data_IF_266613214689
#
_entry.id   IF_266613214689
#
_cell.length_a   1.000
_cell.length_b   1.000
_cell.length_c   1.000
_cell.angle_alpha   90.00
_cell.angle_beta   90.00
_cell.angle_gamma   90.00
#
_symmetry.space_group_name_H-M   'P 1'
#
loop_
_entity.id
_entity.type
_entity.pdbx_description
1 polymer ?
#
# COMPACT_ATOMS: atom_id res chain seq x y z
N UNK A 1 -8.65 -41.43 -27.00
CA UNK A 1 -7.13 -42.19 -27.26
C UNK A 1 -6.34 -40.50 -27.21
N UNK A 2 -6.00 -39.61 -26.54
CA UNK A 2 -5.15 -38.32 -26.43
C UNK A 2 -3.48 -38.54 -25.69
N UNK A 3 -3.85 -40.21 -24.78
CA UNK A 3 -2.44 -40.27 -24.22
C UNK A 3 -1.29 -40.79 -25.29
N UNK A 4 -1.79 -40.95 -26.37
CA UNK A 4 -0.33 -41.65 -27.64
C UNK A 4 0.21 -40.83 -28.44
N UNK A 5 0.21 -39.25 -27.98
CA UNK A 5 0.31 -38.51 -28.65
C UNK A 5 1.56 -37.45 -28.34
N UNK A 6 1.62 -37.70 -26.95
CA UNK A 6 3.06 -37.15 -26.17
C UNK A 6 4.48 -37.79 -26.98
N UNK A 7 4.97 -37.08 -28.05
CA UNK A 7 6.07 -36.96 -28.76
C UNK A 7 6.95 -37.83 -27.40
N UNK A 8 7.90 -38.69 -28.19
CA UNK A 8 8.84 -39.06 -27.41
C UNK A 8 10.49 -38.97 -27.02
N UNK A 9 10.49 -37.35 -27.37
CA UNK A 9 11.65 -36.62 -27.16
C UNK A 9 11.52 -35.06 -26.33
N UNK A 10 10.25 -35.08 -25.48
CA UNK A 10 10.40 -34.53 -23.97
C UNK A 10 10.19 -35.21 -22.98
N UNK A 11 11.57 -34.84 -22.00
CA UNK A 11 11.87 -35.58 -20.93
C UNK A 11 10.48 -35.32 -19.97
N UNK A 12 9.71 -36.93 -19.63
CA UNK A 12 9.21 -36.78 -18.51
C UNK A 12 9.12 -36.06 -17.31
N UNK A 13 10.13 -35.99 -16.95
CA UNK A 13 11.01 -35.72 -15.96
C UNK A 13 11.15 -34.10 -15.76
N UNK A 14 11.14 -33.32 -17.28
CA UNK A 14 10.78 -32.17 -17.39
C UNK A 14 9.52 -31.51 -16.92
N UNK A 15 8.86 -32.83 -17.72
CA UNK A 15 7.09 -32.13 -16.95
C UNK A 15 6.40 -32.47 -15.62
N UNK A 16 7.31 -33.24 -15.07
CA UNK A 16 6.98 -33.31 -13.82
C UNK A 16 7.88 -32.22 -12.94
N UNK A 17 8.94 -31.84 -13.33
CA UNK A 17 9.94 -30.78 -13.09
C UNK A 17 9.35 -29.19 -12.94
N UNK A 18 8.68 -29.09 -14.33
CA UNK A 18 7.48 -28.18 -14.86
C UNK A 18 6.23 -28.07 -14.11
N UNK A 19 5.37 -28.89 -14.01
CA UNK A 19 4.42 -29.22 -13.44
C UNK A 19 4.53 -28.47 -11.56
N UNK A 20 5.60 -29.38 -11.01
CA UNK A 20 6.36 -28.81 -9.54
C UNK A 20 6.48 -27.16 -9.11
N UNK A 21 7.59 -27.01 -10.30
CA UNK A 21 7.22 -25.41 -10.04
C UNK A 21 6.41 -24.55 -10.35
N UNK A 22 5.59 -24.80 -11.43
CA UNK A 22 4.14 -24.12 -11.58
C UNK A 22 3.71 -24.52 -9.82
N UNK A 23 3.43 -25.68 -9.71
CA UNK A 23 2.06 -25.87 -8.40
C UNK A 23 2.85 -25.51 -7.24
N UNK A 24 4.02 -24.89 -7.17
CA UNK A 24 4.80 -23.90 -5.91
C UNK A 24 4.68 -22.62 -6.36
N UNK A 25 4.81 -22.00 -6.90
CA UNK A 25 4.51 -20.68 -7.82
C UNK A 25 2.85 -20.40 -7.57
N UNK A 26 1.81 -21.43 -7.49
CA UNK A 26 0.85 -21.44 -7.68
C UNK A 26 0.25 -21.28 -6.36
N UNK A 27 0.73 -22.40 -5.15
CA UNK A 27 0.61 -21.96 -3.67
C UNK A 27 0.72 -20.96 -3.06
N UNK A 28 1.92 -20.46 -3.45
CA UNK A 28 2.44 -18.93 -2.99
C UNK A 28 1.50 -17.95 -3.41
N UNK A 29 0.92 -17.74 -4.73
CA UNK A 29 0.24 -16.41 -5.04
C UNK A 29 -1.00 -16.65 -4.78
N UNK A 30 -1.88 -18.02 -4.63
CA UNK A 30 -3.04 -18.46 -3.81
C UNK A 30 -3.28 -17.71 -2.41
N UNK A 31 -2.33 -18.37 -1.53
CA UNK A 31 -1.97 -18.29 -0.34
C UNK A 31 -2.10 -16.78 0.17
N UNK A 32 -1.02 -15.63 -0.71
CA UNK A 32 -0.78 -14.45 -0.72
C UNK A 32 -2.27 -13.41 -0.72
N UNK A 33 -2.65 -13.81 -2.23
CA UNK A 33 -4.03 -13.37 -2.25
C UNK A 33 -5.16 -13.45 -1.70
N UNK A 34 -5.46 -14.84 -0.78
CA UNK A 34 -6.26 -14.70 -0.01
C UNK A 34 -6.22 -13.96 1.75
N UNK A 35 -4.59 -13.51 1.73
CA UNK A 35 -4.20 -12.97 2.81
C UNK A 35 -4.58 -11.45 2.66
N UNK A 36 -4.16 -11.14 1.39
CA UNK A 36 -4.40 -9.73 0.80
C UNK A 36 -5.67 -9.77 0.80
N UNK A 37 -6.59 -10.70 0.03
CA UNK A 37 -8.22 -10.08 0.26
C UNK A 37 -8.97 -10.07 2.06
N UNK A 38 -8.78 -10.64 2.38
CA UNK A 38 -9.23 -11.11 3.40
C UNK A 38 -8.60 -10.03 5.09
N UNK A 39 -7.49 -9.72 4.80
CA UNK A 39 -6.94 -8.44 5.88
C UNK A 39 -7.60 -7.38 5.51
N UNK A 40 -8.14 -7.03 6.99
CA UNK A 40 -9.09 -6.14 7.02
C UNK A 40 -10.79 -6.36 6.62
N UNK A 41 -11.28 -7.53 6.11
CA UNK A 41 -12.65 -7.55 6.01
C UNK A 41 -13.11 -8.04 7.30
N UNK A 42 -14.15 -7.52 8.06
CA UNK A 42 -15.26 -7.98 8.84
C UNK A 42 -15.17 -9.38 8.39
N UNK A 43 -15.71 -10.29 9.72
CA UNK A 43 -15.91 -11.71 9.88
C UNK A 43 -17.52 -11.91 9.10
N UNK A 44 -18.10 -10.34 9.34
CA UNK A 44 -19.60 -11.12 8.43
C UNK A 44 -19.44 -10.68 6.71
N UNK A 45 -18.81 -9.67 6.39
CA UNK A 45 -18.38 -9.61 5.05
C UNK A 45 -17.47 -10.52 4.39
N UNK A 46 -16.66 -11.63 4.74
CA UNK A 46 -16.06 -12.37 4.20
C UNK A 46 -16.51 -13.40 3.40
N UNK A 47 -17.60 -13.56 3.27
CA UNK A 47 -18.69 -14.27 2.01
C UNK A 47 -18.45 -13.27 0.60
N UNK A 48 -18.63 -12.19 0.99
CA UNK A 48 -18.59 -10.82 -0.52
C UNK A 48 -17.21 -11.00 -0.78
N UNK A 49 -16.22 -11.05 0.11
CA UNK A 49 -14.78 -11.03 -0.17
C UNK A 49 -14.14 -12.01 -0.78
N UNK A 50 -14.56 -13.04 -0.78
CA UNK A 50 -14.88 -14.72 -1.20
C UNK A 50 -15.00 -14.73 -3.07
N UNK A 51 -16.66 -13.71 -3.06
CA UNK A 51 -17.57 -13.25 -3.93
C UNK A 51 -16.82 -12.81 -5.35
N UNK A 52 -15.75 -12.02 -4.74
CA UNK A 52 -14.81 -10.91 -5.07
C UNK A 52 -14.25 -11.66 -5.87
N UNK A 53 -12.87 -12.21 -5.01
CA UNK A 53 -11.64 -13.07 -5.50
C UNK A 53 -11.96 -13.94 -6.12
N UNK A 54 -13.20 -14.58 -6.47
CA UNK A 54 -13.46 -15.73 -7.21
C UNK A 54 -14.20 -15.53 -8.72
N UNK A 55 -14.60 -14.25 -9.07
CA UNK A 55 -15.08 -13.40 -9.65
C UNK A 55 -13.75 -13.20 -10.72
N UNK A 56 -12.92 -12.00 -9.80
CA UNK A 56 -11.50 -12.07 -10.10
C UNK A 56 -10.65 -13.18 -11.04
N UNK A 57 -10.58 -14.42 -10.38
CA UNK A 57 -10.19 -15.72 -10.46
C UNK A 57 -10.88 -16.14 -12.36
N UNK A 58 -12.28 -15.62 -12.39
CA UNK A 58 -12.95 -16.04 -13.45
C UNK A 58 -12.28 -14.97 -14.12
N UNK A 59 -12.34 -13.92 -14.25
CA UNK A 59 -11.94 -12.58 -14.96
C UNK A 59 -10.68 -12.44 -15.63
N UNK A 60 -9.73 -12.97 -14.55
CA UNK A 60 -8.17 -12.71 -14.90
C UNK A 60 -7.75 -13.64 -15.83
N UNK A 61 -7.98 -15.08 -16.26
CA UNK A 61 -7.54 -15.64 -17.62
C UNK A 61 -8.17 -15.15 -18.78
N UNK A 62 -9.59 -14.51 -18.99
CA UNK A 62 -9.77 -14.06 -20.01
C UNK A 62 -8.64 -12.73 -20.19
N UNK A 63 -8.88 -12.00 -19.24
CA UNK A 63 -7.53 -11.07 -19.44
C UNK A 63 -6.67 -10.84 -19.84
N UNK A 64 -5.89 -12.20 -19.57
CA UNK A 64 -4.70 -12.89 -19.98
C UNK A 64 -4.42 -13.04 -21.23
N UNK A 65 -5.45 -13.70 -21.79
CA UNK A 65 -5.53 -14.72 -22.88
C UNK A 65 -5.70 -13.53 -23.49
N UNK A 66 -6.29 -12.48 -23.47
CA UNK A 66 -6.60 -11.54 -24.53
C UNK A 66 -5.71 -10.40 -24.66
N UNK A 67 -4.76 -10.24 -23.56
CA UNK A 67 -3.32 -9.73 -23.80
C UNK A 67 -2.27 -10.77 -24.40
N UNK A 68 -2.03 -12.07 -24.04
CA UNK A 68 -1.25 -12.87 -24.91
C UNK A 68 -1.58 -12.99 -26.55
N UNK A 69 -3.00 -13.00 -27.03
CA UNK A 69 -3.29 -12.88 -28.35
C UNK A 69 -3.22 -11.51 -28.88
N UNK A 70 -3.05 -10.02 -28.22
CA UNK A 70 -2.88 -9.16 -28.51
C UNK A 70 -1.10 -9.21 -29.11
N UNK A 71 -0.53 -9.27 -28.24
CA UNK A 71 1.25 -9.87 -28.20
C UNK A 71 1.52 -10.78 -29.74
N UNK A 72 0.69 -11.69 -29.62
CA UNK A 72 0.86 -12.78 -30.76
C UNK A 72 0.64 -12.16 -31.57
N UNK A 73 -0.62 -11.69 -32.36
CA UNK A 73 -1.29 -11.20 -33.46
C UNK A 73 -0.34 -9.54 -33.72
N UNK A 74 0.45 -9.44 -32.80
CA UNK A 74 1.35 -7.87 -33.21
C UNK A 74 2.57 -8.44 -33.30
N UNK A 75 3.14 -9.46 -33.04
CA UNK A 75 4.13 -10.35 -32.95
C UNK A 75 4.46 -10.81 -34.33
N UNK A 76 3.49 -11.95 -34.72
CA UNK A 76 3.44 -12.77 -35.82
C UNK A 76 2.63 -12.13 -36.72
N UNK A 77 1.87 -10.74 -37.02
CA UNK A 77 0.88 -10.47 -37.83
C UNK A 77 0.15 -11.46 -38.18
N UNK A 78 -0.20 -12.20 -37.38
CA UNK A 78 -1.21 -13.05 -37.23
C UNK A 78 -2.90 -12.51 -37.24
N UNK A 79 -3.98 -13.01 -37.70
CA UNK A 79 -5.22 -12.44 -38.01
C UNK A 79 -6.41 -13.57 -37.60
N UNK A 80 -5.61 -14.66 -37.56
CA UNK A 80 -6.09 -16.07 -37.41
C UNK A 80 -6.20 -16.25 -35.76
N UNK A 81 -7.42 -17.31 -35.95
CA UNK A 81 -7.41 -18.24 -34.04
C UNK A 81 -5.98 -18.52 -33.75
N UNK A 82 -5.47 -19.37 -32.65
CA UNK A 82 -4.41 -20.16 -32.65
C UNK A 82 -4.45 -21.29 -32.90
N UNK A 83 -5.57 -21.99 -33.71
CA UNK A 83 -6.00 -22.99 -33.44
C UNK A 83 -5.37 -23.54 -35.38
N UNK A 84 -5.51 -22.30 -35.73
CA UNK A 84 -5.06 -21.92 -37.04
C UNK A 84 -3.33 -22.14 -37.06
N UNK A 85 -2.20 -22.13 -36.04
CA UNK A 85 -1.03 -21.67 -36.01
C UNK A 85 -0.54 -23.12 -35.93
N UNK A 86 0.63 -23.42 -36.90
CA UNK A 86 1.63 -24.82 -36.48
C UNK A 86 2.14 -25.09 -35.63
N UNK A 87 2.27 -25.73 -34.64
CA UNK A 87 2.55 -26.49 -33.76
C UNK A 87 4.11 -25.49 -32.70
N UNK A 88 4.86 -25.49 -34.08
CA UNK A 88 6.02 -24.95 -33.94
C UNK A 88 5.74 -23.30 -33.50
N UNK A 89 4.97 -22.65 -34.35
CA UNK A 89 4.72 -21.22 -34.38
C UNK A 89 3.87 -21.43 -32.80
N UNK A 90 2.98 -21.85 -32.89
CA UNK A 90 2.33 -21.55 -31.10
C UNK A 90 3.14 -21.56 -30.57
N UNK A 91 3.56 -22.70 -29.75
CA UNK A 91 4.82 -22.70 -28.96
C UNK A 91 5.62 -21.62 -28.89
N UNK A 92 6.38 -21.20 -29.54
CA UNK A 92 7.29 -20.23 -29.81
C UNK A 92 6.53 -18.66 -29.32
N UNK A 93 5.45 -18.64 -29.75
CA UNK A 93 4.07 -17.51 -29.51
C UNK A 93 3.60 -17.07 -27.97
N UNK A 94 3.66 -18.46 -27.67
CA UNK A 94 3.23 -18.23 -26.11
C UNK A 94 4.12 -18.26 -25.27
N UNK A 95 5.16 -18.83 -25.46
CA UNK A 95 6.60 -18.43 -24.80
C UNK A 95 7.14 -17.37 -24.74
N UNK A 96 7.00 -16.67 -25.79
CA UNK A 96 7.38 -15.16 -25.81
C UNK A 96 5.96 -14.27 -25.10
N UNK A 97 4.78 -14.39 -25.49
CA UNK A 97 3.72 -13.89 -24.84
C UNK A 97 3.95 -13.80 -23.28
N UNK A 98 3.82 -15.05 -22.55
CA UNK A 98 4.48 -14.99 -21.05
C UNK A 98 5.37 -14.81 -20.37
N UNK A 99 6.80 -14.49 -21.16
CA UNK A 99 8.04 -14.21 -21.28
C UNK A 99 7.98 -12.37 -21.03
N UNK A 100 6.80 -11.82 -22.26
CA UNK A 100 6.32 -10.34 -21.98
C UNK A 100 6.01 -10.21 -20.79
N UNK A 101 4.78 -11.15 -20.61
CA UNK A 101 3.91 -10.94 -19.14
C UNK A 101 4.75 -10.80 -17.81
N UNK A 102 5.38 -11.57 -18.21
CA UNK A 102 6.57 -11.66 -16.90
C UNK A 102 7.38 -10.49 -16.46
N UNK A 103 7.46 -9.92 -17.80
CA UNK A 103 8.94 -8.61 -17.89
C UNK A 103 7.54 -7.45 -17.32
N UNK A 104 6.24 -7.48 -17.85
CA UNK A 104 5.29 -6.16 -17.50
C UNK A 104 5.31 -6.45 -16.11
N UNK A 105 4.76 -7.43 -15.75
CA UNK A 105 4.63 -7.65 -13.94
C UNK A 105 5.65 -7.26 -13.35
N UNK A 106 6.65 -7.77 -13.78
CA UNK A 106 8.25 -7.28 -12.81
C UNK A 106 8.22 -5.74 -12.69
N UNK A 107 8.17 -5.02 -14.09
CA UNK A 107 8.53 -3.61 -14.11
C UNK A 107 7.31 -2.91 -13.84
N UNK A 108 5.97 -3.28 -13.33
CA UNK A 108 5.17 -2.74 -12.65
C UNK A 108 5.43 -1.75 -11.39
N UNK A 109 5.91 -0.53 -11.76
CA UNK A 109 5.69 0.53 -10.59
C UNK A 109 4.58 0.55 -9.81
N UNK A 110 4.31 -0.31 -8.82
CA UNK A 110 3.37 -0.09 -7.44
C UNK A 110 3.70 1.10 -7.08
N UNK A 111 3.04 2.16 -7.02
CA UNK A 111 2.80 3.42 -6.47
C UNK A 111 2.21 3.31 -5.11
N UNK A 112 3.13 2.98 -4.41
CA UNK A 112 3.05 2.93 -2.79
C UNK A 112 3.69 3.61 -1.71
N UNK A 113 2.80 3.87 -0.75
CA UNK A 113 3.62 4.35 0.97
C UNK A 113 3.53 3.37 1.54
N UNK A 114 4.34 3.23 2.31
CA UNK A 114 4.66 1.88 3.57
C UNK A 114 5.66 2.31 4.77
N UNK A 115 5.25 2.08 5.99
CA UNK A 115 5.99 2.29 7.03
C UNK A 115 7.65 1.99 6.68
N UNK A 116 8.22 2.95 6.97
CA UNK A 116 9.81 3.15 6.87
C UNK A 116 10.46 2.18 7.22
N UNK A 117 11.32 1.18 6.76
CA UNK A 117 12.43 0.60 7.80
C UNK A 117 13.55 0.91 8.19
N UNK A 118 13.24 1.53 9.43
CA UNK A 118 14.99 2.69 10.11
C UNK A 118 15.94 1.10 10.34
N UNK A 119 16.95 1.97 10.38
CA UNK A 119 18.24 1.53 10.58
C UNK A 119 18.68 1.43 12.33
N UNK A 120 18.88 1.11 13.08
CA UNK A 120 19.43 1.22 14.81
C UNK A 120 19.65 2.36 14.88
N UNK A 121 20.86 2.73 14.28
CA UNK A 121 21.05 4.21 13.92
C UNK A 121 20.48 5.52 13.81
N UNK A 122 19.09 5.49 13.19
CA UNK A 122 17.88 6.10 12.53
C UNK A 122 17.26 5.91 13.56
N UNK A 123 16.98 5.17 14.73
CA UNK A 123 16.07 4.98 15.37
C UNK A 123 16.77 6.01 16.89
N UNK A 124 18.00 5.99 17.13
CA UNK A 124 18.39 6.75 17.90
C UNK A 124 18.65 7.62 18.03
N UNK A 125 18.69 8.38 16.60
CA UNK A 125 18.55 9.59 16.45
C UNK A 125 17.33 10.13 16.43
N UNK A 126 16.20 9.75 16.12
CA UNK A 126 14.73 9.85 16.17
C UNK A 126 14.27 10.04 17.40
N UNK A 127 14.76 9.14 18.03
CA UNK A 127 14.09 9.04 19.63
C UNK A 127 14.82 9.73 20.52
N UNK A 128 16.05 10.21 20.08
CA UNK A 128 16.74 11.33 20.64
C UNK A 128 16.59 12.93 21.04
N UNK A 129 15.40 12.95 19.44
CA UNK A 129 15.06 14.64 19.46
C UNK A 129 13.28 14.77 19.03
N UNK A 130 12.90 13.71 19.16
CA UNK A 130 11.75 13.85 18.90
C UNK A 130 10.89 12.42 20.13
N UNK A 131 9.93 13.20 20.58
CA UNK A 131 9.17 12.61 21.40
C UNK A 131 8.01 11.77 20.96
N UNK A 132 7.49 11.75 20.02
CA UNK A 132 7.01 10.86 19.15
C UNK A 132 7.50 11.23 17.50
N UNK A 133 7.46 9.89 16.81
CA UNK A 133 7.92 10.71 15.38
C UNK A 133 7.24 9.64 14.16
N UNK A 134 6.45 9.43 13.22
CA UNK A 134 6.28 8.51 12.37
C UNK A 134 6.78 8.75 10.72
N UNK A 135 7.29 7.52 10.15
CA UNK A 135 7.96 7.71 9.01
C UNK A 135 7.70 6.95 7.88
N UNK A 136 7.11 6.99 6.81
CA UNK A 136 7.32 6.78 5.84
C UNK A 136 7.67 6.75 4.67
N UNK A 137 7.90 5.97 4.04
CA UNK A 137 8.50 5.39 2.39
C UNK A 137 7.64 5.71 1.76
N UNK A 138 7.16 6.47 0.28
CA UNK A 138 7.02 6.58 -0.53
C UNK A 138 7.31 5.76 -2.15
N UNK A 139 6.70 5.41 -3.36
CA UNK A 139 7.51 5.13 -4.05
C UNK A 139 6.24 5.31 -5.10
N UNK A 140 6.48 6.11 -6.16
CA UNK A 140 5.57 6.94 -7.07
C UNK A 140 6.44 6.95 -8.46
N UNK A 141 5.52 6.58 -10.02
CA UNK A 141 5.72 6.56 -10.78
C UNK A 141 5.76 8.38 -11.54
N UNK A 142 6.59 8.43 -12.92
CA UNK A 142 6.40 9.69 -13.05
C UNK A 142 4.88 10.15 -13.39
N UNK A 143 4.08 9.60 -13.12
CA UNK A 143 2.57 10.08 -12.90
C UNK A 143 2.29 11.36 -11.61
N UNK A 144 3.17 11.33 -10.85
CA UNK A 144 2.44 12.14 -9.45
C UNK A 144 3.68 12.73 -9.83
N UNK A 145 3.91 14.48 -9.61
CA UNK A 145 4.74 15.14 -9.89
C UNK A 145 4.89 15.85 -8.27
N UNK A 146 3.53 16.21 -7.21
CA UNK A 146 3.56 16.30 -6.63
C UNK A 146 3.31 15.96 -5.18
N UNK A 147 3.61 15.91 -3.95
CA UNK A 147 3.26 15.65 -2.69
C UNK A 147 2.34 16.58 -1.71
N UNK A 148 1.25 16.91 -0.96
CA UNK A 148 1.53 17.82 -0.16
C UNK A 148 1.03 17.07 1.05
N UNK A 149 1.24 17.40 2.52
CA UNK A 149 0.90 16.45 3.71
C UNK A 149 0.58 17.46 4.43
N UNK A 150 0.41 17.59 5.60
CA UNK A 150 -1.00 18.03 6.72
C UNK A 150 -1.21 17.26 7.77
N UNK A 151 -1.89 18.02 8.85
CA UNK A 151 -2.03 17.12 9.71
C UNK A 151 -3.37 18.02 10.02
N UNK A 152 -4.25 17.18 10.25
CA UNK A 152 -5.75 17.67 10.63
C UNK A 152 -6.13 17.34 11.84
N UNK A 153 -6.68 18.17 13.17
CA UNK A 153 -7.37 18.34 14.54
C UNK A 153 -8.42 17.97 14.40
N UNK A 154 -8.46 16.87 15.01
CA UNK A 154 -10.13 16.76 14.86
C UNK A 154 -10.44 17.02 17.32
N UNK A 155 -11.90 17.55 16.98
CA UNK A 155 -11.96 17.76 18.96
C UNK A 155 -13.05 16.69 18.93
N UNK A 156 -13.47 15.77 19.78
CA UNK A 156 -14.51 14.79 19.66
C UNK A 156 -15.06 14.38 18.15
N UNK A 157 -14.22 13.87 17.48
CA UNK A 157 -14.82 13.67 15.93
C UNK A 157 -14.88 15.03 15.53
N UNK A 158 -14.95 16.22 15.44
CA UNK A 158 -15.29 17.46 14.54
C UNK A 158 -13.69 18.41 14.15
N UNK A 159 -13.66 18.31 12.84
CA UNK A 159 -12.25 18.94 12.26
C UNK A 159 -12.41 19.93 12.84
N UNK A 160 -11.42 20.59 13.98
CA UNK A 160 -11.02 22.14 14.37
C UNK A 160 -10.09 23.12 13.28
N UNK A 161 -9.36 21.87 13.39
CA UNK A 161 -8.27 23.15 12.55
C UNK A 161 -7.43 22.14 11.70
N UNK A 162 -6.49 22.41 10.61
CA UNK A 162 -5.19 22.32 9.85
C UNK A 162 -3.89 22.92 10.17
N UNK A 163 -3.26 21.88 10.22
CA UNK A 163 -1.46 22.46 10.86
C UNK A 163 -0.98 21.93 9.50
N UNK A 164 0.40 23.37 9.40
CA UNK A 164 1.50 22.54 8.74
C UNK A 164 1.19 22.32 7.21
N UNK A 165 0.18 22.33 6.42
CA UNK A 165 0.14 22.48 4.86
C UNK A 165 1.16 22.38 4.80
N UNK A 166 2.11 21.59 3.81
CA UNK A 166 3.55 21.31 3.37
C UNK A 166 3.29 20.50 1.62
N UNK A 167 3.89 21.28 0.72
CA UNK A 167 3.91 20.26 -0.17
C UNK A 167 5.23 20.35 -0.91
N UNK A 168 6.01 19.83 -1.91
CA UNK A 168 7.22 19.61 -2.47
C UNK A 168 6.71 18.98 -3.45
N UNK A 169 8.04 18.86 -4.75
CA UNK A 169 7.84 18.06 -5.87
C UNK A 169 8.40 16.68 -5.66
N UNK A 170 8.31 15.77 -6.24
CA UNK A 170 8.65 14.49 -5.74
C UNK A 170 8.81 13.95 -6.92
N UNK A 171 10.01 12.52 -6.83
CA UNK A 171 10.39 12.07 -8.07
C UNK A 171 10.62 10.67 -7.71
N UNK A 172 10.02 9.86 -8.34
CA UNK A 172 10.39 8.08 -7.77
C UNK A 172 9.95 7.70 -6.34
N UNK A 173 11.37 8.20 -5.65
CA UNK A 173 11.43 7.67 -4.28
C UNK A 173 11.40 8.71 -3.35
N UNK A 174 10.78 8.41 -2.16
CA UNK A 174 11.18 9.61 -0.65
C UNK A 174 10.46 9.37 0.55
N UNK A 175 10.41 10.34 1.46
CA UNK A 175 10.16 10.13 2.47
C UNK A 175 9.50 11.07 3.05
N UNK A 176 8.13 10.27 4.36
CA UNK A 176 7.34 11.58 4.74
C UNK A 176 7.66 11.44 5.95
N UNK A 177 8.19 12.34 6.76
CA UNK A 177 8.42 11.91 8.54
C UNK A 177 7.65 13.53 9.22
N UNK A 178 6.69 12.41 10.29
CA UNK A 178 6.06 13.18 11.49
C UNK A 178 6.75 13.58 12.67
N UNK A 179 7.19 14.30 13.21
CA UNK A 179 7.78 14.27 14.31
C UNK A 179 7.08 15.42 15.41
N UNK A 180 7.29 15.07 16.60
CA UNK A 180 6.58 16.07 17.85
C UNK A 180 7.63 16.41 18.66
N UNK A 181 8.10 17.14 19.53
CA UNK A 181 9.00 17.66 20.33
C UNK A 181 8.64 17.55 21.45
N UNK A 182 9.11 17.01 22.55
CA UNK A 182 8.97 17.41 23.92
C UNK A 182 7.90 18.49 24.28
N UNK A 183 7.06 18.13 24.70
CA UNK A 183 6.05 19.09 25.59
C UNK A 183 6.52 20.09 26.21
N UNK A 184 6.41 21.34 26.54
CA UNK A 184 6.96 23.01 26.63
C UNK A 184 5.81 22.47 28.38
N UNK A 185 7.00 22.90 29.39
CA UNK A 185 6.03 23.06 30.45
C UNK A 185 5.45 24.07 31.04
N UNK A 186 6.28 25.09 30.51
CA UNK A 186 5.19 26.21 30.77
C UNK A 186 4.08 26.87 29.33
N UNK A 187 4.12 26.49 28.70
CA UNK A 187 3.62 27.13 27.50
C UNK A 187 2.40 25.40 27.63
N UNK A 188 2.59 24.57 27.24
CA UNK A 188 1.44 23.27 26.76
C UNK A 188 2.03 23.17 25.54
N UNK A 189 3.19 23.52 25.12
CA UNK A 189 3.29 23.60 23.57
C UNK A 189 3.84 22.41 23.38
N UNK A 190 3.77 21.38 22.41
CA UNK A 190 5.10 20.64 21.48
C UNK A 190 5.32 20.76 19.97
N UNK A 191 6.07 20.96 19.66
CA UNK A 191 6.44 21.54 18.17
C UNK A 191 6.27 20.51 17.35
N UNK A 192 5.30 20.35 16.56
CA UNK A 192 5.25 19.68 15.24
C UNK A 192 5.94 20.04 14.10
N UNK A 193 6.56 18.58 13.77
CA UNK A 193 7.58 18.98 12.59
C UNK A 193 7.06 18.06 11.40
N UNK A 194 6.87 18.84 10.03
CA UNK A 194 6.28 17.65 9.49
C UNK A 194 7.68 18.09 7.69
N UNK A 195 8.03 17.03 7.82
CA UNK A 195 9.00 16.43 6.66
C UNK A 195 8.49 15.72 5.79
N UNK A 196 8.89 16.36 4.40
CA UNK A 196 9.44 15.42 3.20
C UNK A 196 10.19 15.89 2.54
N UNK A 197 10.65 14.57 1.93
CA UNK A 197 11.53 14.43 1.03
C UNK A 197 12.12 13.64 0.10
N UNK A 198 12.51 14.20 -1.18
CA UNK A 198 12.54 13.20 -2.59
C UNK A 198 13.55 13.77 -3.21
N UNK A 199 13.72 12.82 -4.51
CA UNK A 199 15.02 13.33 -5.78
C UNK A 199 13.63 14.64 -6.25
N UNK A 200 12.59 14.85 -6.14
CA UNK A 200 12.46 15.91 -6.49
C UNK A 200 12.28 16.81 -5.77
N UNK A 201 12.63 17.19 -4.36
CA UNK A 201 12.34 18.63 -3.62
C UNK A 201 12.93 18.16 -2.57
N UNK A 202 12.90 19.02 -1.50
CA UNK A 202 12.53 18.79 -0.22
C UNK A 202 11.74 19.85 0.86
N UNK A 203 11.27 19.45 1.27
CA UNK A 203 9.98 21.04 2.14
C UNK A 203 9.88 19.99 3.86
N UNK A 204 9.97 21.35 4.69
CA UNK A 204 9.93 20.92 6.20
C UNK A 204 9.59 22.19 6.54
N UNK A 205 7.96 22.36 7.51
CA UNK A 205 6.87 22.93 8.11
C UNK A 205 7.02 22.69 9.32
N UNK A 206 6.97 23.77 10.48
CA UNK A 206 6.91 23.43 12.03
C UNK A 206 5.68 23.94 12.76
N UNK A 207 4.79 23.71 13.64
CA UNK A 207 4.00 24.40 14.43
C UNK A 207 4.12 24.26 15.67
N UNK A 208 3.96 25.19 16.46
CA UNK A 208 3.83 24.99 18.24
C UNK A 208 2.11 24.31 17.56
N UNK A 209 2.02 23.48 18.48
CA UNK A 209 0.63 22.59 18.86
C UNK A 209 0.36 22.58 20.50
N UNK A 210 -0.62 23.08 21.04
CA UNK A 210 -0.85 23.52 22.26
C UNK A 210 -1.29 21.87 22.57
N UNK A 211 -0.77 20.90 23.31
CA UNK A 211 -1.15 20.09 23.73
C UNK A 211 -2.00 19.98 25.05
N UNK A 212 -3.03 18.93 25.17
CA UNK A 212 -4.06 19.08 26.63
C UNK A 212 -3.02 18.08 27.76
N UNK A 213 -2.80 18.88 28.95
CA UNK A 213 -1.89 18.18 30.10
C UNK A 213 -3.08 16.62 30.88
N UNK A 214 -3.92 17.12 30.64
CA UNK A 214 -4.68 16.69 32.08
C UNK A 214 -4.93 14.87 32.18
N UNK A 215 -4.32 14.14 32.59
CA UNK A 215 -4.62 13.01 32.70
C UNK A 215 -4.83 12.08 31.74
N UNK A 216 -4.32 12.81 30.55
CA UNK A 216 -5.08 11.93 29.44
C UNK A 216 -3.74 10.90 28.37
N UNK A 217 -4.79 9.40 28.64
CA UNK A 217 -3.69 8.43 28.20
C UNK A 217 -3.50 9.49 26.25
N UNK A 218 -2.48 9.47 25.80
CA UNK A 218 -1.94 9.17 24.37
C UNK A 218 -1.44 7.83 23.70
N UNK A 219 -2.56 7.63 23.18
CA UNK A 219 -2.25 6.60 21.90
C UNK A 219 -1.88 7.08 20.57
N UNK A 220 -0.70 6.47 20.31
CA UNK A 220 -0.39 6.71 18.64
C UNK A 220 -0.11 5.57 17.39
N UNK A 221 -0.79 5.87 16.71
CA UNK A 221 -0.56 4.33 16.03
C UNK A 221 -0.60 5.28 14.29
N UNK A 222 0.39 4.43 13.91
CA UNK A 222 0.63 4.21 12.50
C UNK A 222 -0.28 3.39 11.24
N UNK A 223 -1.25 3.77 10.05
CA UNK A 223 -1.88 2.73 9.32
C UNK A 223 -0.97 1.29 9.28
N UNK A 224 -1.56 0.19 9.96
CA UNK A 224 -1.28 -0.63 10.03
C UNK A 224 -0.63 -1.72 8.62
N UNK A 225 -0.92 -0.98 7.36
CA UNK A 225 -1.27 -1.77 5.85
C UNK A 225 0.02 -1.61 5.70
N UNK A 226 1.09 -2.57 4.98
CA UNK A 226 2.07 -2.56 4.15
C UNK A 226 1.94 -2.10 2.77
N UNK A 227 2.40 -1.48 2.02
CA UNK A 227 2.46 -1.15 0.68
C UNK A 227 1.07 -0.65 0.30
N UNK A 228 0.58 0.60 1.00
CA UNK A 228 -0.82 1.20 0.77
C UNK A 228 -0.60 1.79 -0.79
N UNK A 229 -1.83 1.37 -1.81
CA UNK A 229 -1.95 2.18 -2.85
C UNK A 229 -1.91 3.98 -2.77
N UNK A 230 -1.39 4.32 -3.29
CA UNK A 230 -1.35 6.04 -4.09
C UNK A 230 -2.72 6.09 -4.48
N UNK A 231 -3.89 6.74 -3.15
CA UNK A 231 -5.42 7.36 -3.55
C UNK A 231 -4.86 8.60 -3.18
N UNK A 232 -6.14 9.70 -3.80
CA UNK A 232 -6.45 11.04 -3.68
C UNK A 232 -6.40 11.39 -2.50
N UNK A 233 -6.89 11.20 -1.02
CA UNK A 233 -6.46 11.66 0.06
C UNK A 233 -6.35 10.06 0.94
N UNK A 234 -4.95 10.06 1.90
CA UNK A 234 -4.90 9.61 2.82
C UNK A 234 -4.41 9.88 3.99
N UNK A 235 -5.29 8.45 4.66
CA UNK A 235 -4.39 9.05 6.57
C UNK A 235 -2.92 8.01 6.34
N UNK A 236 -2.01 8.88 6.87
CA UNK A 236 -0.81 7.84 7.16
C UNK A 236 -0.66 7.62 8.51
N UNK A 237 -1.18 8.37 9.46
CA UNK A 237 -0.88 7.73 11.01
C UNK A 237 -2.04 8.97 11.96
N UNK A 238 -2.09 8.35 13.12
CA UNK A 238 -3.01 9.41 13.92
C UNK A 238 -2.42 9.27 15.44
N UNK A 239 -2.32 10.52 16.18
CA UNK A 239 -2.02 10.95 17.41
C UNK A 239 -3.24 11.06 18.13
N UNK A 240 -3.61 10.36 19.19
CA UNK A 240 -5.24 10.15 19.88
C UNK A 240 -4.62 10.43 21.34
N UNK A 241 -5.93 11.52 21.83
CA UNK A 241 -5.94 11.66 23.46
C UNK A 241 -6.83 11.48 23.84
N UNK A 242 -7.15 10.98 24.78
CA UNK A 242 -8.15 10.57 25.87
C UNK A 242 -8.14 10.20 27.25
N UNK A 243 -9.04 10.95 27.94
CA UNK A 243 -8.95 10.54 29.85
C UNK A 243 -9.25 9.62 29.85
N UNK A 244 -10.04 8.52 28.99
CA UNK A 244 -10.43 7.52 29.91
C UNK A 244 -9.22 6.22 30.22
N UNK A 245 -8.47 5.70 31.09
CA UNK A 245 -7.81 4.46 30.98
C UNK A 245 -8.67 3.45 30.49
N UNK A 246 -9.63 3.04 30.11
CA UNK A 246 -10.19 2.13 29.73
C UNK A 246 -9.82 1.92 27.86
N UNK A 247 -8.62 1.40 28.06
CA UNK A 247 -8.47 0.21 26.63
C UNK A 247 -7.64 1.47 25.64
N UNK A 248 -6.12 1.48 25.85
CA UNK A 248 -5.41 1.91 24.97
C UNK A 248 -5.88 1.06 23.45
N UNK A 249 -6.16 1.54 22.94
CA UNK A 249 -6.50 0.59 21.31
C UNK A 249 -6.57 2.15 20.20
N UNK A 250 -5.53 1.83 19.73
CA UNK A 250 -5.47 3.39 18.46
C UNK A 250 -6.39 2.62 17.57
N UNK A 251 -6.58 3.99 16.63
CA UNK A 251 -7.02 4.02 15.93
C UNK A 251 -7.33 2.48 14.99
N UNK A 252 -8.11 2.18 14.30
CA UNK A 252 -8.41 0.60 14.23
C UNK A 252 -7.95 0.27 12.54
N UNK A 253 -7.45 -1.01 12.28
CA UNK A 253 -7.22 -0.92 10.99
C UNK A 253 -7.95 -0.61 10.21
N UNK A 254 -9.73 -0.68 10.73
CA UNK A 254 -10.74 -0.61 9.59
C UNK A 254 -10.61 1.03 8.99
N UNK A 255 -10.27 2.02 10.31
CA UNK A 255 -10.21 2.96 9.91
C UNK A 255 -9.42 3.97 8.71
N UNK A 256 -8.04 2.84 8.90
CA UNK A 256 -7.19 3.27 7.80
C UNK A 256 -7.67 2.73 6.37
N UNK A 257 -8.16 1.31 6.35
CA UNK A 257 -8.82 1.10 5.14
C UNK A 257 -10.02 1.80 4.62
N UNK A 258 -11.07 2.17 5.23
CA UNK A 258 -12.15 3.32 4.86
C UNK A 258 -12.42 4.35 6.41
N UNK A 259 -11.38 5.15 5.51
CA UNK A 259 -11.41 6.81 6.64
C UNK A 259 -12.95 7.08 6.84
N UNK A 260 -13.49 7.28 5.10
CA UNK A 260 -15.15 8.15 5.19
C UNK A 260 -16.20 7.41 6.24
N UNK A 261 -15.78 6.24 6.32
CA UNK A 261 -16.88 5.54 7.24
C UNK A 261 -16.70 5.26 8.58
N UNK A 262 -15.51 5.42 9.11
CA UNK A 262 -14.90 5.01 10.23
C UNK A 262 -14.71 6.39 10.74
N UNK A 263 -15.21 7.61 10.45
CA UNK A 263 -14.58 9.03 10.89
C UNK A 263 -15.02 9.11 12.63
N UNK A 264 -16.45 8.60 12.76
CA UNK A 264 -16.87 7.92 14.54
C UNK A 264 -16.09 7.82 15.11
N UNK A 265 -15.15 7.16 14.76
CA UNK A 265 -14.13 6.21 15.86
C UNK A 265 -13.20 7.83 16.84
N UNK A 266 -13.19 8.90 15.95
CA UNK A 266 -12.64 10.35 16.10
C UNK A 266 -13.63 10.20 17.47
N UNK A 267 -14.50 10.09 17.71
CA UNK A 267 -15.42 10.37 18.99
C UNK A 267 -15.06 10.40 20.32
N UNK A 268 -14.32 9.01 20.50
CA UNK A 268 -13.96 8.26 21.04
C UNK A 268 -12.92 8.62 22.09
N UNK A 269 -12.13 9.66 21.69
CA UNK A 269 -10.88 10.93 21.82
C UNK A 269 -11.56 12.27 21.92
N UNK A 270 -11.00 12.85 22.80
CA UNK A 270 -10.84 14.19 23.13
C UNK A 270 -10.49 15.00 21.83
N UNK A 271 -9.12 14.93 21.43
CA UNK A 271 -8.53 15.46 20.37
C UNK A 271 -7.72 14.00 19.60
N UNK A 272 -7.81 14.17 18.63
CA UNK A 272 -6.91 13.36 17.29
C UNK A 272 -6.23 14.17 16.42
N UNK A 273 -4.92 13.99 16.21
CA UNK A 273 -4.60 14.47 15.13
C UNK A 273 -4.16 13.61 14.02
N UNK A 274 -4.26 13.64 12.85
CA UNK A 274 -4.85 12.79 11.91
C UNK A 274 -3.51 13.41 10.33
N UNK A 275 -2.24 12.66 10.65
CA UNK A 275 -1.20 12.98 9.47
C UNK A 275 -1.84 12.36 8.36
N UNK A 276 -2.28 13.61 7.38
CA UNK A 276 -3.07 13.15 6.18
C UNK A 276 -1.89 13.64 4.93
N UNK A 277 -2.11 13.14 3.96
CA UNK A 277 -1.05 13.34 2.55
C UNK A 277 -1.89 13.06 1.14
N UNK A 278 -1.79 13.87 0.32
CA UNK A 278 -2.17 14.08 -0.90
C UNK A 278 -1.18 13.81 -2.30
N UNK A 279 -1.37 13.30 -2.77
CA UNK A 279 -0.23 12.55 -4.32
C UNK A 279 -0.84 13.06 -5.39
N UNK A 280 -0.07 14.10 -6.56
CA UNK A 280 -0.78 14.84 -7.50
C UNK A 280 0.08 14.75 -8.47
#
# INVERSE_FOLDING_TARGET
>A
MILTQLTIYGTIWAMILGTIVIGLGQAFVFTTMFIAASSGVEMKQQGIASAIINTGQQIGPAVGLAVIMAIVSAAFTTSGSLEDMGDNLLSKAVCMALIIEAVIALNLKINTVSNAKLTEREKVILSSTADQYFEFDFNVDDKYKDVAVWVEKYESGNLTGVIDRISTGIKNKGTIILSTSKTNEETNQALFTISISSNGGTSTGWSPVTVTKDDIGIDWGINPLDNIPIMDKMVLAGICYSRSNEGTSTLSTDFYSDVDSHMNELKNYDVVYLLRSEFK
#
